data_IF_124424972931
#
_entry.id   IF_124424972931
#
_cell.length_a   1.000
_cell.length_b   1.000
_cell.length_c   1.000
_cell.angle_alpha   90.00
_cell.angle_beta   90.00
_cell.angle_gamma   90.00
#
_symmetry.space_group_name_H-M   'P 1'
#
loop_
_entity.id
_entity.type
_entity.pdbx_description
1 polymer ?
#
# COMPACT_ATOMS: atom_id res chain seq x y z
N UNK A 1 22.49 5.35 21.23
CA UNK A 1 21.50 5.36 20.76
C UNK A 1 20.13 4.34 20.51
N UNK A 2 19.48 4.39 21.43
CA UNK A 2 18.17 2.92 21.31
C UNK A 2 17.59 2.79 20.04
N UNK A 3 17.25 1.37 19.38
CA UNK A 3 17.02 1.48 18.27
C UNK A 3 15.54 2.11 18.11
N UNK A 4 15.18 2.41 16.85
CA UNK A 4 14.45 3.66 17.09
C UNK A 4 12.76 2.00 17.29
N UNK A 5 11.91 2.88 18.21
CA UNK A 5 10.51 1.95 18.56
C UNK A 5 10.07 1.86 17.39
N UNK A 6 10.02 0.91 16.45
CA UNK A 6 9.29 0.94 14.84
C UNK A 6 8.08 -0.31 15.04
N UNK A 7 8.50 -1.62 16.07
CA UNK A 7 7.50 -2.66 16.02
C UNK A 7 6.86 -2.36 17.47
N UNK A 8 5.80 -2.18 17.22
CA UNK A 8 4.48 -2.90 18.01
C UNK A 8 3.75 -3.89 17.84
N UNK A 9 3.57 -4.46 17.83
CA UNK A 9 2.24 -6.14 17.86
C UNK A 9 0.73 -5.76 18.73
N UNK A 10 1.05 -4.66 19.94
CA UNK A 10 0.05 -5.10 20.68
C UNK A 10 -0.74 -3.50 20.15
N UNK A 11 -0.78 -2.91 19.14
CA UNK A 11 -1.23 -1.91 18.08
C UNK A 11 -2.11 -2.41 17.42
N UNK A 12 -3.69 -2.08 17.35
CA UNK A 12 -4.48 -2.01 16.66
C UNK A 12 -4.98 -0.54 15.76
N UNK A 13 -4.78 -0.39 15.02
CA UNK A 13 -4.90 1.30 14.65
C UNK A 13 -5.94 0.97 13.91
N UNK A 14 -7.09 1.93 14.08
CA UNK A 14 -8.48 1.85 12.93
C UNK A 14 -8.56 3.09 13.08
N UNK A 15 -9.21 3.63 11.40
CA UNK A 15 -9.71 5.37 11.75
C UNK A 15 -11.30 5.54 12.49
N UNK A 16 -11.13 6.33 13.08
CA UNK A 16 -12.48 6.63 13.39
C UNK A 16 -13.45 6.83 12.67
N UNK A 17 -14.71 6.59 13.36
CA UNK A 17 -16.22 6.36 12.75
C UNK A 17 -16.86 7.23 13.12
N UNK A 18 -18.17 7.45 12.07
CA UNK A 18 -19.30 8.34 12.24
C UNK A 18 -18.78 10.40 12.33
N UNK A 19 -19.80 10.42 13.23
CA UNK A 19 -19.64 12.01 12.77
C UNK A 19 -19.32 13.01 13.86
N UNK A 20 -18.45 12.40 15.23
CA UNK A 20 -17.64 13.13 16.55
C UNK A 20 -16.64 13.17 16.06
N UNK A 21 -15.96 14.36 16.01
CA UNK A 21 -14.68 14.79 15.69
C UNK A 21 -13.63 14.59 17.05
N UNK A 22 -12.62 14.10 16.87
CA UNK A 22 -11.75 14.16 17.56
C UNK A 22 -10.55 15.59 17.75
N UNK A 23 -10.48 15.84 16.62
CA UNK A 23 -10.08 16.65 16.17
C UNK A 23 -10.53 18.16 16.35
N UNK A 24 -10.10 19.28 15.99
CA UNK A 24 -11.10 20.77 16.01
C UNK A 24 -11.74 20.90 14.92
N UNK A 25 -11.69 20.21 13.73
CA UNK A 25 -12.08 20.69 12.68
C UNK A 25 -12.13 19.44 11.97
N UNK A 26 -13.11 19.30 10.32
CA UNK A 26 -12.63 18.17 9.71
C UNK A 26 -11.84 18.51 8.81
N UNK A 27 -11.01 19.55 8.26
CA UNK A 27 -10.17 19.69 7.98
C UNK A 27 -8.42 18.99 8.44
N UNK A 28 -8.84 18.94 9.94
CA UNK A 28 -7.65 18.44 10.78
C UNK A 28 -8.06 16.52 11.18
N UNK A 29 -9.38 16.67 11.48
CA UNK A 29 -9.55 15.10 11.33
C UNK A 29 -9.41 14.12 10.52
N UNK A 30 -9.92 14.62 8.92
CA UNK A 30 -9.61 14.32 7.96
C UNK A 30 -7.98 13.38 7.57
N UNK A 31 -7.03 14.45 8.09
CA UNK A 31 -5.90 13.76 7.71
C UNK A 31 -5.51 12.70 9.01
N UNK A 32 -5.61 13.06 10.26
CA UNK A 32 -6.05 12.14 11.43
C UNK A 32 -6.79 10.75 11.10
N UNK A 33 -7.68 10.65 10.43
CA UNK A 33 -8.54 9.08 9.99
C UNK A 33 -7.86 8.39 9.27
N UNK A 34 -7.64 9.46 8.30
CA UNK A 34 -6.44 9.11 6.90
C UNK A 34 -5.06 8.43 7.02
N UNK A 35 -4.76 9.06 7.77
CA UNK A 35 -3.34 8.76 8.82
C UNK A 35 -3.52 7.08 9.21
N UNK A 36 -4.54 6.91 10.48
CA UNK A 36 -4.84 5.97 11.24
C UNK A 36 -5.34 5.16 10.06
N UNK A 37 -5.99 5.12 8.95
CA UNK A 37 -6.74 4.05 7.94
C UNK A 37 -5.33 3.65 7.03
N UNK A 38 -4.27 3.85 7.10
CA UNK A 38 -3.18 3.91 6.00
C UNK A 38 -2.51 2.42 7.49
N UNK A 39 -3.10 2.40 8.79
CA UNK A 39 -2.15 1.45 9.17
C UNK A 39 -3.72 0.31 9.74
N UNK A 40 -4.79 0.53 9.27
CA UNK A 40 -5.82 -0.64 9.31
C UNK A 40 -5.14 -1.90 9.12
N UNK A 41 -5.21 -3.08 9.98
CA UNK A 41 -5.18 -4.61 10.02
C UNK A 41 -5.56 -4.47 8.33
N UNK A 42 -6.54 -4.15 7.91
CA UNK A 42 -7.42 -4.70 7.04
C UNK A 42 -6.58 -4.06 5.40
N UNK A 43 -5.88 -3.21 5.98
CA UNK A 43 -5.38 -2.34 4.85
C UNK A 43 -3.95 -2.15 4.60
N UNK A 44 -3.40 -2.29 6.04
CA UNK A 44 -1.77 -2.08 5.62
C UNK A 44 -1.08 -3.01 5.16
N UNK A 45 -0.05 -3.57 5.02
CA UNK A 45 0.59 -4.64 4.95
C UNK A 45 1.13 -5.26 5.87
N UNK A 46 2.11 -4.86 6.75
CA UNK A 46 2.32 -5.00 8.03
C UNK A 46 2.76 -3.84 9.37
N UNK A 47 1.41 -3.16 9.74
CA UNK A 47 0.94 -2.03 10.32
C UNK A 47 1.68 -2.23 11.87
N UNK A 48 1.89 -3.30 12.39
CA UNK A 48 2.93 -3.17 13.73
C UNK A 48 4.22 -2.56 13.18
N UNK A 49 4.85 -2.79 12.14
CA UNK A 49 6.10 -1.40 11.77
C UNK A 49 6.09 -0.38 10.89
N UNK A 50 4.56 0.19 10.93
CA UNK A 50 3.92 0.96 10.68
C UNK A 50 4.22 0.80 8.91
N UNK A 51 4.46 -0.74 8.39
CA UNK A 51 4.39 -0.51 6.84
C UNK A 51 3.18 -0.75 6.17
N UNK A 52 3.09 -0.06 5.72
CA UNK A 52 1.40 0.38 4.92
C UNK A 52 1.77 -0.66 3.52
N UNK A 53 2.64 -0.45 2.49
CA UNK A 53 3.04 -1.68 1.51
C UNK A 53 4.03 -1.00 0.58
N UNK A 54 4.34 -1.60 -0.21
CA UNK A 54 5.73 -1.20 -1.04
C UNK A 54 7.23 -1.37 -0.49
N UNK A 55 7.11 -3.04 0.54
CA UNK A 55 8.20 -3.71 1.43
C UNK A 55 8.62 -2.61 2.45
N UNK A 56 9.14 -1.29 2.30
CA UNK A 56 9.21 -0.54 3.67
C UNK A 56 8.36 0.78 3.51
N UNK A 57 7.43 1.19 2.58
CA UNK A 57 6.77 1.84 2.34
C UNK A 57 6.07 2.67 4.17
N UNK A 58 6.02 3.54 4.37
CA UNK A 58 5.66 3.83 6.17
C UNK A 58 4.46 4.82 6.35
N UNK A 59 3.71 5.05 7.25
CA UNK A 59 3.07 6.36 7.55
C UNK A 59 3.26 6.91 8.29
N UNK A 60 3.99 6.70 8.76
CA UNK A 60 5.26 7.51 9.95
C UNK A 60 6.75 6.92 10.51
N UNK A 61 7.33 7.70 11.08
CA UNK A 61 9.04 7.08 11.22
C UNK A 61 9.03 5.77 12.23
N UNK A 62 8.33 6.62 13.15
CA UNK A 62 8.80 5.07 14.17
C UNK A 62 7.51 5.82 15.13
N UNK A 63 6.79 4.81 16.56
CA UNK A 63 6.33 4.92 16.99
C UNK A 63 6.09 6.39 18.02
N UNK A 64 6.71 6.87 18.60
CA UNK A 64 7.02 8.16 18.82
C UNK A 64 6.30 9.24 17.89
N UNK A 65 6.83 9.26 16.69
CA UNK A 65 6.54 10.29 15.48
C UNK A 65 5.15 10.33 15.60
N UNK A 66 4.60 8.46 15.48
CA UNK A 66 3.09 8.56 15.40
C UNK A 66 2.05 8.99 16.26
N UNK A 67 2.65 8.67 17.48
CA UNK A 67 1.60 9.43 18.71
C UNK A 67 1.84 11.03 18.60
N UNK A 68 3.27 11.30 18.21
CA UNK A 68 3.20 12.96 18.30
C UNK A 68 2.42 13.40 16.95
N UNK A 69 2.28 12.85 16.08
CA UNK A 69 1.32 13.00 14.83
C UNK A 69 -0.56 13.41 15.09
N UNK A 70 -0.75 12.52 15.63
CA UNK A 70 -1.82 12.09 16.61
C UNK A 70 -2.09 13.77 17.25
N UNK A 71 -1.39 13.64 18.36
CA UNK A 71 -1.48 14.67 19.08
C UNK A 71 -1.32 15.97 18.60
N UNK A 72 -0.70 16.24 17.30
CA UNK A 72 -0.50 17.23 16.71
C UNK A 72 -2.10 17.83 15.79
N UNK A 73 -2.03 16.94 15.35
CA UNK A 73 -3.53 17.05 14.21
C UNK A 73 -4.93 17.40 15.24
N UNK A 74 -4.70 16.37 16.80
CA UNK A 74 -6.17 16.91 17.45
C UNK A 74 -5.92 18.18 18.07
N UNK A 75 -4.84 18.77 18.13
CA UNK A 75 -4.41 20.20 18.85
C UNK A 75 -4.32 21.34 17.75
N UNK A 76 -4.50 20.77 16.37
CA UNK A 76 -3.74 21.79 15.32
C UNK A 76 -5.03 22.99 14.99
N UNK A 77 -5.17 24.35 14.56
CA UNK A 77 -5.83 25.65 14.72
C UNK A 77 -6.04 25.11 12.74
N UNK A 78 -7.52 25.98 12.83
CA UNK A 78 -7.30 25.97 11.66
C UNK A 78 -6.65 27.18 10.81
N UNK A 79 -5.79 27.75 11.08
CA UNK A 79 -4.87 28.80 10.61
C UNK A 79 -3.33 28.33 10.64
N UNK A 80 -3.51 27.23 11.39
CA UNK A 80 -1.97 26.18 11.20
C UNK A 80 -1.88 25.62 10.51
N UNK A 81 -0.57 24.96 10.03
CA UNK A 81 -0.12 23.92 9.06
C UNK A 81 1.29 23.24 9.47
N UNK A 82 1.02 21.49 10.18
CA UNK A 82 1.81 20.78 10.54
C UNK A 82 2.86 20.63 9.02
N UNK A 83 4.07 20.70 9.67
CA UNK A 83 5.21 19.98 8.78
C UNK A 83 5.60 18.44 8.98
N UNK A 84 5.49 18.06 8.33
CA UNK A 84 5.88 16.34 8.18
C UNK A 84 7.17 16.08 7.59
N UNK A 85 8.29 15.65 8.36
CA UNK A 85 9.39 15.89 7.51
C UNK A 85 10.07 14.08 7.94
N UNK A 86 10.18 13.15 6.67
CA UNK A 86 9.95 12.35 6.63
C UNK A 86 9.52 10.96 7.46
N UNK A 87 8.22 11.37 8.03
CA UNK A 87 7.22 10.56 9.06
C UNK A 87 7.64 11.37 10.36
N UNK A 88 8.05 12.21 10.26
CA UNK A 88 8.37 12.99 11.61
C UNK A 88 7.79 14.51 11.45
N UNK A 89 6.99 15.31 12.78
CA UNK A 89 6.20 15.96 12.75
C UNK A 89 7.23 16.76 13.65
N UNK A 90 7.96 17.87 12.89
CA UNK A 90 9.06 18.89 13.13
C UNK A 90 8.39 20.27 13.60
N UNK A 91 7.37 20.42 13.24
CA UNK A 91 7.00 22.10 13.57
C UNK A 91 5.47 22.41 13.01
N UNK A 92 5.14 23.00 13.73
CA UNK A 92 3.81 23.69 13.58
C UNK A 92 3.66 25.73 13.08
N UNK A 93 3.54 26.11 11.89
CA UNK A 93 3.31 27.33 11.61
C UNK A 93 2.10 28.08 11.43
N UNK A 94 1.71 29.15 12.24
CA UNK A 94 0.43 29.90 11.81
C UNK A 94 0.70 30.37 10.05
N UNK A 95 -0.30 30.16 9.77
CA UNK A 95 -0.67 30.31 8.57
C UNK A 95 -2.10 30.69 7.83
N UNK A 96 -3.00 30.52 7.40
CA UNK A 96 -4.25 31.05 7.02
C UNK A 96 -5.21 29.63 6.99
N UNK A 97 -6.57 29.86 7.05
CA UNK A 97 -7.76 29.25 6.70
C UNK A 97 -7.78 28.29 5.41
N UNK A 98 -7.43 28.88 4.24
CA UNK A 98 -7.34 28.38 3.05
C UNK A 98 -5.67 27.62 2.82
N UNK A 99 -4.90 27.83 3.51
CA UNK A 99 -4.00 27.07 3.24
C UNK A 99 -3.94 25.55 3.82
N UNK A 100 -3.01 24.49 3.24
CA UNK A 100 -3.08 22.84 3.58
C UNK A 100 -2.79 23.31 4.81
N UNK A 101 -3.44 22.01 6.06
CA UNK A 101 -3.19 21.56 6.79
C UNK A 101 -1.95 20.79 7.33
N UNK A 102 -1.39 19.89 6.25
CA UNK A 102 -0.39 19.32 6.90
C UNK A 102 0.28 19.72 5.19
N UNK A 103 1.53 19.65 5.82
CA UNK A 103 2.70 19.99 4.14
C UNK A 103 3.55 18.28 4.72
N UNK A 104 3.65 17.55 3.78
CA UNK A 104 5.23 16.65 3.88
C UNK A 104 5.56 16.68 3.21
N UNK A 105 7.07 16.47 3.39
CA UNK A 105 8.28 15.83 2.68
C UNK A 105 8.60 14.67 3.17
N UNK A 106 8.95 13.42 2.11
CA UNK A 106 9.16 12.20 2.52
C UNK A 106 10.70 11.95 1.91
N UNK A 107 11.50 11.15 2.56
CA UNK A 107 12.73 10.44 1.42
C UNK A 107 13.05 11.42 0.25
N UNK A 108 13.12 12.46 0.47
CA UNK A 108 14.15 13.66 -0.21
C UNK A 108 15.59 13.53 0.32
N UNK A 109 16.40 13.16 -1.02
CA UNK A 109 17.63 13.14 -0.55
C UNK A 109 18.38 14.34 -1.80
N UNK A 110 19.34 14.80 -1.44
CA UNK A 110 20.55 15.51 -2.44
C UNK A 110 20.30 14.50 -3.63
N UNK A 111 20.74 14.80 -5.11
CA UNK A 111 20.52 13.33 -6.04
C UNK A 111 22.04 12.76 -5.74
N UNK A 112 22.91 13.79 -5.17
CA UNK A 112 24.39 12.66 -5.21
C UNK A 112 24.75 11.70 -3.82
N UNK A 113 23.56 11.70 -3.19
CA UNK A 113 23.51 10.75 -2.25
C UNK A 113 22.14 10.25 -2.23
N UNK A 114 21.29 10.24 -3.23
CA UNK A 114 19.78 9.43 -3.64
C UNK A 114 19.58 7.82 -3.79
N UNK A 115 20.70 7.56 -2.59
CA UNK A 115 20.90 5.64 -2.66
C UNK A 115 20.33 5.11 -2.22
N UNK A 116 20.39 3.91 -2.00
CA UNK A 116 19.79 2.70 -0.69
C UNK A 116 21.03 2.77 0.48
N UNK A 117 22.13 2.89 0.03
CA UNK A 117 22.91 2.95 1.11
C UNK A 117 22.78 3.88 2.06
N UNK A 118 22.84 5.24 1.34
CA UNK A 118 23.13 6.06 2.34
C UNK A 118 21.60 6.33 2.92
N UNK A 119 20.30 6.13 2.15
CA UNK A 119 18.73 6.40 2.67
C UNK A 119 18.78 4.91 4.04
N UNK A 120 19.77 3.86 4.14
CA UNK A 120 19.86 2.79 4.78
C UNK A 120 20.69 3.07 5.81
N UNK A 121 21.91 4.00 5.53
CA UNK A 121 22.93 4.64 6.66
C UNK A 121 21.57 5.50 7.94
N UNK A 122 20.80 6.20 7.17
CA UNK A 122 19.99 7.50 7.99
C UNK A 122 18.83 6.59 8.50
N UNK A 123 18.41 5.76 8.23
CA UNK A 123 16.81 5.37 8.64
C UNK A 123 17.95 4.60 9.87
N UNK A 124 18.43 3.72 10.03
CA UNK A 124 19.77 3.39 10.91
C UNK A 124 19.78 4.09 12.15
N UNK A 125 20.07 5.63 11.86
CA UNK A 125 20.18 6.54 12.81
C UNK A 125 18.89 7.09 13.43
N UNK A 126 17.90 6.87 12.89
CA UNK A 126 16.42 7.85 12.98
C UNK A 126 16.30 8.62 12.18
N UNK A 127 16.97 9.21 11.23
CA UNK A 127 16.82 10.22 10.57
C UNK A 127 15.95 9.83 8.64
N UNK A 128 15.23 8.75 8.61
CA UNK A 128 15.20 8.11 7.58
C UNK A 128 13.35 7.65 7.56
N UNK A 129 12.62 7.57 6.91
CA UNK A 129 11.62 7.17 5.98
C UNK A 129 11.00 6.86 5.17
N UNK A 130 10.91 5.69 4.80
CA UNK A 130 10.59 5.17 2.82
C UNK A 130 9.21 5.61 2.88
N UNK A 131 8.75 6.62 2.26
CA UNK A 131 7.06 7.14 2.28
C UNK A 131 6.48 6.64 1.20
N UNK A 132 7.25 5.66 0.19
CA UNK A 132 6.70 5.14 -1.30
C UNK A 132 5.84 6.58 -1.87
N UNK A 133 4.66 6.41 -2.42
CA UNK A 133 3.90 7.23 -2.77
C UNK A 133 2.33 7.76 -1.61
N UNK A 134 1.84 6.89 -1.36
CA UNK A 134 0.77 7.04 -0.63
C UNK A 134 0.30 6.49 0.73
N UNK A 135 1.79 6.04 1.25
CA UNK A 135 1.85 5.27 2.56
C UNK A 135 2.29 6.22 3.15
N UNK A 136 3.63 7.51 3.33
CA UNK A 136 4.02 8.65 3.75
C UNK A 136 2.95 9.74 4.02
N UNK A 137 1.88 9.55 2.91
CA UNK A 137 1.25 10.96 2.58
C UNK A 137 -0.37 10.63 2.71
N UNK A 138 -0.58 9.30 3.45
CA UNK A 138 -2.41 9.44 4.52
C UNK A 138 -3.18 8.87 3.10
N UNK A 139 -3.13 8.19 2.40
CA UNK A 139 -4.18 8.09 0.99
C UNK A 139 -3.82 6.61 0.67
N UNK A 140 -3.69 5.81 0.96
CA UNK A 140 -3.82 4.55 0.91
C UNK A 140 -5.28 4.13 1.07
N UNK A 141 -5.73 3.01 0.38
CA UNK A 141 -6.99 2.55 -0.09
C UNK A 141 -7.02 0.58 -0.15
N UNK A 142 -5.56 0.37 0.48
CA UNK A 142 -5.33 -1.09 -0.34
C UNK A 142 -5.60 -1.37 -1.26
N UNK A 143 -5.33 -2.54 -1.52
CA UNK A 143 -5.36 -2.63 -3.23
C UNK A 143 -6.19 -2.22 -4.67
N UNK A 144 -7.36 -1.71 -3.72
CA UNK A 144 -8.30 -1.26 -4.70
C UNK A 144 -7.30 -0.08 -5.61
N UNK A 145 -6.41 0.59 -4.41
CA UNK A 145 -6.13 2.29 -5.26
C UNK A 145 -5.29 1.64 -6.37
N UNK A 146 -5.19 0.79 -6.82
CA UNK A 146 -3.95 0.55 -8.39
C UNK A 146 -5.25 -0.85 -9.43
N UNK A 147 -6.27 -1.26 -8.58
CA UNK A 147 -7.42 -2.33 -9.53
C UNK A 147 -7.24 -1.77 -10.74
N UNK A 148 -7.98 -0.68 -10.65
CA UNK A 148 -8.65 0.35 -11.85
C UNK A 148 -7.28 0.55 -13.33
N UNK A 149 -5.79 0.97 -12.58
CA UNK A 149 -4.89 1.34 -13.42
C UNK A 149 -4.08 -0.22 -13.91
N UNK A 150 -4.19 -1.42 -13.73
CA UNK A 150 -3.60 -2.89 -13.49
C UNK A 150 -4.82 -3.32 -14.67
N UNK A 151 -5.88 -2.78 -14.23
CA UNK A 151 -6.95 -3.19 -15.45
C UNK A 151 -6.96 -2.79 -16.76
N UNK A 152 -6.64 -1.28 -16.98
CA UNK A 152 -6.69 -0.54 -18.20
C UNK A 152 -5.54 -0.47 -18.54
N UNK A 153 -4.27 -1.12 -17.69
CA UNK A 153 -2.54 -1.83 -18.77
C UNK A 153 -2.75 -2.87 -19.48
N UNK A 154 -4.05 -3.94 -18.56
CA UNK A 154 -4.01 -5.39 -19.24
C UNK A 154 -5.00 -4.82 -20.54
N UNK A 155 -6.24 -4.08 -20.62
CA UNK A 155 -7.14 -3.56 -21.76
C UNK A 155 -6.32 -3.08 -22.27
N UNK A 156 -5.31 -2.05 -22.14
CA UNK A 156 -4.50 -1.55 -23.30
C UNK A 156 -3.79 -2.37 -24.20
N UNK A 157 -2.83 -3.44 -23.65
CA UNK A 157 -2.47 -4.70 -24.03
C UNK A 157 -2.97 -5.05 -24.40
N UNK A 158 -4.77 -5.77 -24.80
CA UNK A 158 -5.40 -6.36 -25.29
C UNK A 158 -5.56 -5.31 -26.53
N UNK A 159 -6.15 -4.59 -26.45
CA UNK A 159 -6.09 -3.23 -27.50
C UNK A 159 -5.62 -3.48 -28.52
N UNK A 160 -3.78 -3.30 -28.20
CA UNK A 160 -2.94 -3.35 -28.89
C UNK A 160 -2.29 -4.71 -29.39
N UNK A 161 -2.36 -5.85 -28.82
CA UNK A 161 -1.40 -6.91 -29.15
C UNK A 161 -3.17 -8.36 -29.32
N UNK A 162 -4.52 -7.49 -29.35
CA UNK A 162 -5.46 -9.26 -29.21
C UNK A 162 -6.47 -8.40 -29.69
N UNK A 163 -6.90 -6.96 -30.13
CA UNK A 163 -8.05 -6.70 -30.97
C UNK A 163 -8.62 -6.64 -30.05
N UNK A 164 -8.47 -6.04 -28.96
CA UNK A 164 -9.13 -5.62 -27.34
C UNK A 164 -9.94 -6.98 -26.51
N UNK A 165 -9.69 -8.45 -26.94
CA UNK A 165 -10.35 -9.40 -26.38
C UNK A 165 -8.78 -10.23 -26.03
N UNK A 166 -8.99 -10.84 -24.53
CA UNK A 166 -8.34 -11.78 -23.73
C UNK A 166 -8.90 -12.92 -23.33
N UNK A 167 -10.16 -13.18 -23.90
CA UNK A 167 -10.86 -14.41 -23.69
C UNK A 167 -9.77 -15.88 -24.17
N UNK A 168 -9.68 -17.08 -23.25
CA UNK A 168 -8.76 -18.34 -23.71
C UNK A 168 -7.11 -17.47 -23.82
N UNK A 169 -6.77 -16.36 -23.54
CA UNK A 169 -5.99 -15.69 -23.37
C UNK A 169 -5.67 -15.93 -21.25
N UNK A 170 -4.17 -15.80 -21.12
CA UNK A 170 -3.79 -16.22 -19.72
C UNK A 170 -2.60 -15.01 -19.55
N UNK A 171 -2.51 -14.88 -18.22
CA UNK A 171 -1.22 -13.65 -18.34
C UNK A 171 -0.41 -13.87 -17.20
N UNK A 172 1.21 -14.51 -17.16
CA UNK A 172 2.19 -14.84 -16.50
C UNK A 172 2.48 -13.85 -15.71
N UNK A 173 2.74 -13.24 -14.44
CA UNK A 173 3.17 -12.50 -13.14
C UNK A 173 3.62 -13.22 -12.11
N UNK A 174 4.45 -12.18 -11.10
CA UNK A 174 4.52 -12.20 -9.89
C UNK A 174 4.73 -11.22 -9.35
N UNK A 175 4.71 -11.52 -7.68
CA UNK A 175 4.13 -10.97 -6.20
C UNK A 175 2.99 -10.23 -6.13
N UNK A 176 2.15 -11.12 -4.88
CA UNK A 176 1.11 -10.49 -4.21
C UNK A 176 1.05 -9.85 -3.53
N UNK A 177 1.76 -8.87 -3.13
CA UNK A 177 1.78 -8.03 -2.09
C UNK A 177 0.48 -7.29 -2.17
N UNK A 178 0.79 -5.50 -1.51
CA UNK A 178 -0.67 -5.21 -1.25
C UNK A 178 -0.74 -4.05 -2.70
N UNK A 179 -0.12 -3.99 -3.74
CA UNK A 179 -0.43 -3.44 -4.70
C UNK A 179 -0.24 -4.46 -6.12
N UNK A 180 0.67 -5.47 -5.70
CA UNK A 180 0.80 -6.39 -6.90
C UNK A 180 -0.22 -7.65 -6.77
N UNK A 181 -1.11 -7.87 -5.93
CA UNK A 181 -2.17 -8.27 -5.23
C UNK A 181 -3.61 -7.99 -6.15
N UNK A 182 -3.23 -6.92 -6.39
CA UNK A 182 -4.69 -6.15 -7.39
C UNK A 182 -4.47 -7.03 -8.98
N UNK A 183 -3.23 -7.62 -9.47
CA UNK A 183 -2.91 -7.83 -10.66
C UNK A 183 -3.70 -9.37 -11.09
N UNK A 184 -4.52 -10.36 -10.09
CA UNK A 184 -5.40 -11.14 -10.39
C UNK A 184 -6.85 -10.70 -10.72
N UNK A 185 -7.50 -9.80 -9.71
CA UNK A 185 -9.01 -9.39 -9.89
C UNK A 185 -8.78 -8.35 -11.47
N UNK A 186 -7.64 -7.77 -11.52
CA UNK A 186 -7.57 -6.90 -12.63
C UNK A 186 -7.51 -7.91 -13.84
N UNK A 187 -6.87 -8.81 -14.34
CA UNK A 187 -6.98 -9.69 -15.47
C UNK A 187 -8.19 -10.36 -15.76
N UNK A 188 -9.06 -10.86 -14.20
CA UNK A 188 -9.82 -11.47 -14.56
C UNK A 188 -11.25 -10.57 -15.06
N UNK A 189 -11.09 -8.99 -14.58
CA UNK A 189 -11.96 -8.26 -14.96
C UNK A 189 -11.76 -7.60 -16.82
N UNK A 190 -10.47 -8.18 -16.62
CA UNK A 190 -9.88 -7.81 -18.41
C UNK A 190 -10.18 -9.39 -19.03
N UNK A 191 -11.02 -10.33 -19.10
CA UNK A 191 -11.02 -11.36 -19.54
C UNK A 191 -10.02 -12.10 -19.89
N UNK A 192 -9.02 -12.10 -19.26
CA UNK A 192 -8.00 -12.88 -18.88
C UNK A 192 -7.87 -13.89 -17.68
N UNK A 193 -7.52 -15.40 -17.79
CA UNK A 193 -6.97 -16.09 -16.63
C UNK A 193 -5.54 -15.43 -16.27
N UNK A 194 -5.24 -15.78 -14.91
CA UNK A 194 -3.41 -15.30 -14.57
C UNK A 194 -2.97 -16.40 -13.55
N UNK A 195 -1.60 -16.22 -13.80
CA UNK A 195 -0.63 -17.09 -12.80
C UNK A 195 0.01 -16.07 -12.40
N UNK A 196 0.00 -15.88 -11.16
CA UNK A 196 0.90 -15.21 -9.90
C UNK A 196 1.94 -16.24 -9.25
N UNK A 197 2.98 -15.65 -9.71
CA UNK A 197 4.00 -16.71 -8.54
C UNK A 197 4.08 -15.97 -7.46
N UNK A 198 4.49 -16.36 -6.14
CA UNK A 198 4.65 -15.29 -5.11
C UNK A 198 5.28 -16.53 -3.71
N UNK A 199 6.09 -16.13 -3.69
CA UNK A 199 7.13 -16.83 -2.06
C UNK A 199 6.11 -16.68 -1.11
N UNK A 200 5.61 -15.74 -0.90
CA UNK A 200 5.34 -15.90 0.55
C UNK A 200 3.75 -15.79 0.71
N UNK A 201 3.53 -17.29 1.22
CA UNK A 201 2.29 -18.00 1.55
C UNK A 201 0.92 -17.01 2.30
N UNK A 202 1.63 -15.71 2.96
CA UNK A 202 0.57 -15.43 3.93
C UNK A 202 0.20 -14.08 2.47
N UNK A 203 1.05 -13.75 1.91
CA UNK A 203 0.30 -12.95 0.57
C UNK A 203 -1.03 -13.45 0.14
N UNK A 204 -0.07 -14.78 -0.35
CA UNK A 204 -1.35 -15.23 -1.29
C UNK A 204 -2.47 -15.73 -0.22
N UNK A 205 -2.24 -16.35 0.83
CA UNK A 205 -3.87 -16.18 1.81
C UNK A 205 -4.73 -14.88 2.03
N UNK A 206 -3.71 -13.58 2.14
CA UNK A 206 -4.86 -12.62 2.31
C UNK A 206 -5.22 -12.36 1.26
N UNK A 207 -4.72 -12.65 -0.21
CA UNK A 207 -5.65 -12.30 -1.57
C UNK A 207 -6.58 -13.27 -1.48
N UNK A 208 -6.93 -14.26 -0.60
CA UNK A 208 -7.84 -15.31 -1.01
C UNK A 208 -8.84 -14.67 -0.30
N UNK A 209 -8.62 -14.55 0.90
CA UNK A 209 -9.71 -14.00 1.91
C UNK A 209 -10.08 -12.66 1.62
N UNK A 210 -9.70 -11.54 1.16
CA UNK A 210 -9.85 -10.59 0.54
C UNK A 210 -10.73 -10.45 -0.64
N UNK A 211 -10.87 -11.69 -1.50
CA UNK A 211 -11.81 -11.81 -3.32
C UNK A 211 -11.07 -11.38 -3.78
N UNK A 212 -9.51 -11.37 -3.59
CA UNK A 212 -8.58 -10.71 -5.03
C UNK A 212 -8.08 -11.96 -5.66
N UNK A 213 -7.98 -13.59 -5.26
CA UNK A 213 -7.60 -14.64 -5.85
C UNK A 213 -8.53 -15.31 -5.86
N UNK A 214 -8.75 -16.01 -6.95
CA UNK A 214 -9.52 -17.71 -6.70
C UNK A 214 -9.08 -18.66 -5.92
N UNK A 215 -7.93 -19.13 -6.66
CA UNK A 215 -6.90 -20.36 -6.47
C UNK A 215 -5.72 -20.00 -5.97
N UNK A 216 -5.02 -21.11 -5.48
CA UNK A 216 -3.87 -20.94 -4.74
C UNK A 216 -3.22 -22.75 -5.01
N UNK A 217 -1.94 -22.87 -5.69
CA UNK A 217 -1.65 -24.17 -5.28
C UNK A 217 0.28 -24.12 -5.66
N UNK A 218 0.77 -24.94 -4.64
CA UNK A 218 2.27 -24.65 -4.81
C UNK A 218 3.18 -26.01 -6.01
N UNK A 219 1.99 -26.75 -6.89
CA UNK A 219 2.93 -27.39 -7.94
C UNK A 219 2.14 -26.71 -9.16
N UNK A 220 3.01 -26.49 -10.01
CA UNK A 220 3.40 -25.96 -11.68
C UNK A 220 2.41 -26.70 -12.32
N UNK A 221 2.12 -27.94 -12.47
CA UNK A 221 1.48 -28.88 -13.10
C UNK A 221 0.20 -28.46 -13.14
N UNK A 222 -0.59 -28.48 -11.64
CA UNK A 222 -1.91 -28.22 -11.29
C UNK A 222 -1.86 -26.66 -11.85
N UNK A 223 -1.19 -25.71 -11.44
CA UNK A 223 -1.77 -24.60 -11.79
C UNK A 223 -1.56 -24.58 -13.46
N UNK A 224 -0.77 -24.80 -14.40
CA UNK A 224 -1.11 -24.84 -15.51
C UNK A 224 -2.50 -25.88 -16.40
N UNK A 225 -2.68 -26.96 -15.62
CA UNK A 225 -3.83 -27.58 -15.82
C UNK A 225 -5.36 -26.58 -15.36
N UNK A 226 -5.38 -25.93 -14.11
CA UNK A 226 -5.95 -25.22 -14.09
C UNK A 226 -6.26 -23.93 -15.14
N UNK A 227 -5.18 -23.48 -15.40
CA UNK A 227 -5.14 -22.15 -16.40
C UNK A 227 -5.42 -22.41 -17.58
N UNK A 228 -5.45 -23.71 -18.15
CA UNK A 228 -5.99 -24.49 -19.41
C UNK A 228 -6.98 -25.16 -19.77
N UNK A 229 -7.64 -25.37 -18.48
CA UNK A 229 -8.96 -25.53 -18.48
C UNK A 229 -10.38 -24.69 -18.69
N UNK A 230 -9.83 -23.40 -17.93
CA UNK A 230 -10.30 -22.59 -18.09
C UNK A 230 -10.64 -21.30 -19.21
N UNK A 231 -9.04 -21.60 -19.65
CA UNK A 231 -8.94 -21.07 -21.21
C UNK A 231 -9.66 -21.72 -22.22
N UNK A 232 -9.56 -23.13 -22.34
CA UNK A 232 -10.39 -23.51 -23.22
C UNK A 232 -11.58 -23.37 -22.81
N UNK A 233 -12.56 -23.59 -21.59
CA UNK A 233 -13.82 -22.86 -21.48
C UNK A 233 -14.03 -21.43 -21.63
N UNK A 234 -13.17 -20.44 -21.96
CA UNK A 234 -13.57 -19.29 -22.11
C UNK A 234 -13.86 -18.59 -20.68
N UNK A 235 -13.45 -19.50 -19.52
CA UNK A 235 -13.87 -18.70 -18.51
C UNK A 235 -12.43 -17.99 -18.04
N UNK A 236 -12.42 -16.75 -16.99
CA UNK A 236 -11.39 -16.32 -16.24
C UNK A 236 -11.29 -17.39 -15.27
N UNK A 237 -9.87 -17.15 -14.59
CA UNK A 237 -9.68 -17.50 -13.30
C UNK A 237 -7.73 -17.14 -12.99
N UNK A 238 -8.25 -16.73 -11.71
CA UNK A 238 -6.95 -16.61 -10.98
C UNK A 238 -6.39 -17.25 -10.09
N UNK A 239 -4.61 -17.84 -10.41
CA UNK A 239 -4.09 -19.28 -9.90
C UNK A 239 -2.84 -18.41 -8.82
N UNK A 240 -2.51 -17.91 -7.93
CA UNK A 240 -1.45 -18.17 -7.14
C UNK A 240 -0.74 -19.06 -6.77
N UNK A 241 0.49 -19.21 -7.84
CA UNK A 241 1.91 -20.17 -7.65
C UNK A 241 2.58 -20.03 -6.42
N UNK A 242 2.70 -20.95 -5.19
CA UNK A 242 3.33 -20.53 -4.09
C UNK A 242 5.16 -21.33 -4.76
N UNK A 243 5.89 -20.34 -4.88
CA UNK A 243 7.20 -20.64 -5.21
C UNK A 243 8.03 -19.45 -5.63
N UNK A 244 9.52 -19.64 -6.30
CA UNK A 244 10.19 -18.18 -6.65
C UNK A 244 9.91 -18.17 -7.90
N UNK A 245 10.02 -16.71 -8.55
CA UNK A 245 9.76 -16.57 -10.23
C UNK A 245 11.03 -16.36 -10.71
N UNK A 246 12.23 -16.49 -10.02
CA UNK A 246 13.60 -16.79 -10.36
C UNK A 246 13.90 -17.98 -10.98
#
# INVERSE_FOLDING_TARGET
>A
MDAPSRHDPSRQIRAPHGTRLTAKSWLTEAPLRMLMNNLDPNVAEIPSDLVVYGGMGRAARDWPCFDKIIESLTNLNDDETLLIQSGKPVGIFKTHTNAPRVLIANSNLVPHWATWDHFNELDKKGLMMYGQMTAGSWIYIGSQGIVQGTYETFSAAAQQHYNGRLNGKWILTAGLGGMGGAQPLAATMAGACLLAVECDSKHIERRLETGYLDKQTANLDEALAMIRQHCTAGKTISVGLLGNAA
#
